data_IF_367450679328
#
_entry.id   IF_367450679328
#
_cell.length_a   1.000
_cell.length_b   1.000
_cell.length_c   1.000
_cell.angle_alpha   90.00
_cell.angle_beta   90.00
_cell.angle_gamma   90.00
#
_symmetry.space_group_name_H-M   'P 1'
#
loop_
_entity.id
_entity.type
_entity.pdbx_description
1 polymer ?
#
# COMPACT_ATOMS: atom_id res chain seq x y z
N UNK A 1 -10.07 -0.90 2.58
CA UNK A 1 -11.58 -1.09 2.70
C UNK A 1 -12.16 0.01 3.04
N UNK A 2 -13.43 0.27 2.76
CA UNK A 2 -14.25 1.41 2.47
C UNK A 2 -15.22 1.31 3.77
N UNK A 3 -15.23 3.04 4.11
CA UNK A 3 -15.97 2.76 5.83
C UNK A 3 -17.33 2.20 5.90
N UNK A 4 -18.21 2.24 4.91
CA UNK A 4 -19.07 1.57 4.99
C UNK A 4 -19.47 -0.37 5.21
N UNK A 5 -18.02 -0.65 4.36
CA UNK A 5 -17.47 -2.20 4.53
C UNK A 5 -17.28 -2.04 6.45
N UNK A 6 -16.13 -1.08 7.08
CA UNK A 6 -15.60 -1.66 8.18
C UNK A 6 -16.91 -2.07 8.89
N UNK A 7 -18.01 -0.54 8.98
CA UNK A 7 -18.93 -0.90 9.87
C UNK A 7 -19.76 -1.61 9.58
N UNK A 8 -19.94 -2.45 8.43
CA UNK A 8 -20.75 -3.70 8.70
C UNK A 8 -20.28 -4.76 9.01
N UNK A 9 -18.47 -4.77 8.77
CA UNK A 9 -17.92 -6.07 9.45
C UNK A 9 -17.85 -5.98 10.78
N UNK A 10 -17.80 -4.79 11.40
CA UNK A 10 -18.20 -4.75 13.10
C UNK A 10 -19.23 -5.05 13.17
N UNK A 11 -20.48 -4.88 12.89
CA UNK A 11 -21.78 -4.68 13.63
C UNK A 11 -21.65 -6.31 13.34
N UNK A 12 -21.66 -7.09 12.47
CA UNK A 12 -21.39 -8.53 11.79
C UNK A 12 -20.34 -9.36 13.25
N UNK A 13 -19.73 -8.91 13.44
CA UNK A 13 -18.51 -9.17 14.41
C UNK A 13 -19.12 -9.12 15.72
N UNK A 14 -19.81 -7.66 16.30
CA UNK A 14 -20.39 -7.30 17.25
C UNK A 14 -22.02 -8.61 17.31
N UNK A 15 -22.47 -8.95 16.77
CA UNK A 15 -23.19 -9.66 17.19
C UNK A 15 -23.12 -11.19 16.84
N UNK A 16 -21.96 -11.49 16.16
CA UNK A 16 -21.31 -13.00 16.81
C UNK A 16 -20.81 -13.04 18.07
N UNK A 17 -20.16 -12.30 18.36
CA UNK A 17 -19.44 -11.92 20.13
C UNK A 17 -21.11 -11.88 20.43
N UNK A 18 -21.70 -10.98 20.61
CA UNK A 18 -22.74 -11.16 21.53
C UNK A 18 -23.61 -12.34 21.61
N UNK A 19 -24.13 -12.92 20.50
CA UNK A 19 -24.62 -14.49 20.44
C UNK A 19 -23.61 -15.71 20.67
N UNK A 20 -22.65 -15.87 20.73
CA UNK A 20 -21.74 -16.98 21.01
C UNK A 20 -21.32 -16.79 22.67
N UNK A 21 -21.89 -15.44 23.22
CA UNK A 21 -21.21 -15.20 24.58
C UNK A 21 -21.22 -16.82 25.67
N UNK A 22 -20.55 -16.83 26.47
CA UNK A 22 -20.66 -18.16 27.05
C UNK A 22 -20.64 -19.64 26.89
N UNK A 23 -20.67 -19.53 25.60
CA UNK A 23 -20.65 -20.96 24.51
C UNK A 23 -19.17 -21.55 24.26
N UNK A 24 -18.74 -22.73 23.68
CA UNK A 24 -17.49 -23.19 23.29
C UNK A 24 -17.97 -22.28 21.68
N UNK A 25 -19.11 -21.47 21.08
CA UNK A 25 -19.04 -20.77 19.97
C UNK A 25 -19.02 -19.41 20.16
N UNK A 26 -18.39 -19.20 21.63
CA UNK A 26 -17.86 -18.09 22.24
C UNK A 26 -16.99 -17.49 20.82
N UNK A 27 -17.18 -15.69 20.25
CA UNK A 27 -15.70 -15.72 19.69
C UNK A 27 -14.76 -15.28 20.46
N UNK A 28 -13.52 -15.59 20.42
CA UNK A 28 -12.41 -15.63 20.98
C UNK A 28 -11.35 -14.70 20.54
N UNK A 29 -10.35 -14.44 21.11
CA UNK A 29 -8.57 -13.84 20.45
C UNK A 29 -7.87 -14.61 21.61
N UNK A 30 -6.60 -14.93 20.72
CA UNK A 30 -5.45 -15.55 21.26
C UNK A 30 -4.08 -14.42 20.96
N UNK A 31 -3.29 -14.18 21.78
CA UNK A 31 -2.32 -13.17 21.67
C UNK A 31 -1.03 -13.40 21.43
N UNK A 32 -0.46 -14.40 20.98
CA UNK A 32 0.69 -14.93 20.82
C UNK A 32 0.27 -15.22 19.41
N UNK A 33 -0.55 -15.97 19.18
CA UNK A 33 -0.96 -16.04 17.67
C UNK A 33 -1.99 -15.12 16.53
N UNK A 34 -2.22 -13.98 17.81
CA UNK A 34 -2.82 -12.89 16.55
C UNK A 34 -4.42 -13.51 15.93
N UNK A 35 -4.95 -14.47 16.56
CA UNK A 35 -5.89 -14.98 16.00
C UNK A 35 -7.29 -15.03 16.48
N UNK A 36 -8.40 -14.67 15.88
CA UNK A 36 -9.58 -14.61 16.76
C UNK A 36 -10.68 -15.47 15.55
N UNK A 37 -11.43 -15.91 16.65
CA UNK A 37 -12.36 -17.20 15.90
C UNK A 37 -13.08 -17.86 17.13
N UNK A 38 -13.42 -18.76 16.97
CA UNK A 38 -14.20 -19.71 17.84
C UNK A 38 -13.56 -20.37 19.00
N UNK A 39 -13.84 -20.14 19.70
CA UNK A 39 -13.69 -20.75 21.27
C UNK A 39 -12.85 -22.16 21.03
N UNK A 40 -13.84 -23.13 20.92
CA UNK A 40 -13.19 -24.86 20.21
C UNK A 40 -12.30 -24.42 19.32
N UNK A 41 -12.07 -23.94 18.14
CA UNK A 41 -11.02 -23.86 17.49
C UNK A 41 -9.54 -22.77 18.04
N UNK A 42 -9.78 -22.04 18.95
CA UNK A 42 -9.08 -21.20 19.62
C UNK A 42 -8.22 -22.13 20.40
N UNK A 43 -9.04 -23.18 21.46
CA UNK A 43 -8.83 -23.71 22.62
C UNK A 43 -7.46 -25.02 21.87
N UNK A 44 -7.78 -25.39 20.57
CA UNK A 44 -7.03 -26.60 19.71
C UNK A 44 -5.28 -26.06 19.91
N UNK A 45 -5.24 -24.52 19.27
CA UNK A 45 -4.19 -23.87 18.54
C UNK A 45 -3.11 -23.36 19.35
N UNK A 46 -4.43 -22.73 20.46
CA UNK A 46 -3.40 -21.95 21.86
C UNK A 46 -2.36 -22.56 22.53
N UNK A 47 -1.25 -21.98 23.26
CA UNK A 47 -0.24 -22.73 23.75
C UNK A 47 -0.97 -22.94 25.20
N UNK A 48 -0.17 -23.84 25.37
CA UNK A 48 -0.92 -24.09 27.16
C UNK A 48 -0.81 -23.54 28.45
N UNK A 49 -0.24 -22.43 27.94
CA UNK A 49 -0.10 -21.31 28.98
C UNK A 49 -0.74 -20.00 28.47
N UNK A 50 -1.52 -20.16 27.09
CA UNK A 50 -2.13 -18.99 26.71
C UNK A 50 -3.58 -18.91 27.13
N UNK A 51 -4.17 -17.73 27.32
CA UNK A 51 -5.18 -17.62 27.82
C UNK A 51 -6.38 -17.13 26.52
N UNK A 52 -7.31 -17.66 26.51
CA UNK A 52 -8.25 -17.66 24.93
C UNK A 52 -9.41 -16.34 25.91
N UNK A 53 -9.04 -15.24 25.04
CA UNK A 53 -10.06 -13.62 25.48
C UNK A 53 -10.93 -13.95 25.03
N UNK A 54 -12.18 -13.69 25.85
CA UNK A 54 -13.61 -13.70 24.82
C UNK A 54 -13.65 -12.18 24.72
N UNK A 55 -14.30 -11.70 23.42
CA UNK A 55 -14.57 -10.65 22.72
C UNK A 55 -15.75 -10.43 22.88
N UNK A 56 -15.90 -9.50 23.32
CA UNK A 56 -17.45 -8.81 23.92
C UNK A 56 -18.10 -7.76 23.14
N UNK A 57 -17.41 -7.23 22.40
CA UNK A 57 -18.01 -6.55 21.40
C UNK A 57 -17.06 -5.96 20.79
N UNK A 58 -17.45 -5.68 18.56
CA UNK A 58 -16.56 -5.15 17.59
C UNK A 58 -17.30 -3.35 17.67
N UNK A 59 -16.15 -2.61 17.11
CA UNK A 59 -16.17 -0.99 16.89
C UNK A 59 -16.05 -0.68 16.03
N UNK A 60 -15.90 0.01 15.03
CA UNK A 60 -15.28 1.02 14.43
C UNK A 60 -14.75 2.10 14.64
N UNK A 61 -13.36 1.83 15.10
CA UNK A 61 -12.75 3.30 15.49
C UNK A 61 -11.58 3.82 14.85
N UNK A 62 -11.45 5.25 15.00
CA UNK A 62 -10.22 5.67 13.90
C UNK A 62 -9.01 5.30 14.51
N UNK A 63 -8.10 4.68 13.54
CA UNK A 63 -7.02 4.31 13.78
C UNK A 63 -5.97 5.53 13.69
N UNK A 64 -5.81 6.01 14.98
CA UNK A 64 -4.60 6.85 15.29
C UNK A 64 -2.97 7.00 14.57
N UNK A 65 -2.37 7.53 14.26
CA UNK A 65 -0.87 6.97 13.96
C UNK A 65 0.10 6.68 14.87
N UNK A 66 -0.22 6.60 15.92
CA UNK A 66 0.28 5.92 16.98
C UNK A 66 0.00 4.53 17.09
N UNK A 67 -1.28 4.10 17.25
CA UNK A 67 -2.23 2.97 17.06
C UNK A 67 -1.45 2.12 15.79
N UNK A 68 -1.19 2.91 14.65
CA UNK A 68 -0.67 2.36 13.12
C UNK A 68 0.58 1.58 13.46
N UNK A 69 1.41 2.81 14.33
CA UNK A 69 2.94 2.83 14.23
C UNK A 69 3.25 1.38 15.38
N UNK A 70 2.15 1.45 16.53
CA UNK A 70 2.44 0.73 17.62
C UNK A 70 1.75 -1.15 17.43
N UNK A 71 1.82 -1.06 16.31
CA UNK A 71 0.80 -2.19 15.75
C UNK A 71 1.23 -2.58 14.15
N UNK A 72 2.30 -2.11 13.60
CA UNK A 72 3.23 -1.74 12.23
C UNK A 72 3.99 -3.01 12.60
N UNK A 73 3.18 -4.05 12.11
CA UNK A 73 4.22 -5.61 11.39
C UNK A 73 4.09 -5.61 10.74
N UNK A 74 5.12 -4.64 9.92
CA UNK A 74 5.42 -4.53 8.47
C UNK A 74 5.99 -5.78 7.96
N UNK A 75 5.06 -6.57 7.58
CA UNK A 75 4.80 -7.12 6.22
C UNK A 75 5.23 -6.00 5.08
N UNK A 76 6.76 -5.73 4.01
CA UNK A 76 6.89 -4.79 3.61
C UNK A 76 6.04 -4.26 2.59
N UNK A 77 4.55 -3.79 2.92
CA UNK A 77 3.81 -3.41 1.77
C UNK A 77 4.08 -1.84 1.08
N UNK A 78 4.46 -1.99 0.09
CA UNK A 78 4.38 -0.45 -0.71
C UNK A 78 3.57 0.48 -1.35
N UNK A 79 2.36 -0.60 -1.56
CA UNK A 79 0.90 0.58 -1.51
C UNK A 79 0.44 0.41 -0.25
N UNK A 80 -0.47 1.69 -0.74
CA UNK A 80 -1.40 1.79 -1.96
C UNK A 80 0.08 3.18 -2.36
N UNK A 81 -0.01 3.22 -3.40
CA UNK A 81 0.68 4.59 -4.41
C UNK A 81 0.79 4.52 -5.64
N UNK A 82 0.76 6.24 -6.13
CA UNK A 82 -0.25 6.79 -7.11
C UNK A 82 0.97 6.85 -8.17
N UNK A 83 0.42 6.57 -9.59
CA UNK A 83 1.04 7.01 -10.59
C UNK A 83 0.48 8.27 -11.66
N UNK A 84 1.11 9.11 -12.23
CA UNK A 84 0.39 10.08 -13.59
C UNK A 84 -0.21 9.45 -14.59
N UNK A 85 -1.48 9.32 -15.16
CA UNK A 85 -2.06 9.00 -16.17
C UNK A 85 -2.81 9.90 -16.70
N UNK A 86 -3.18 9.96 -18.13
CA UNK A 86 -3.30 11.25 -19.47
C UNK A 86 -5.25 10.50 -19.11
N UNK A 87 -5.57 11.28 -18.54
CA UNK A 87 -7.04 11.17 -18.58
C UNK A 87 -8.10 11.21 -18.91
N UNK A 88 -7.70 10.91 -20.79
CA UNK A 88 -8.07 10.51 -22.04
C UNK A 88 -8.22 9.01 -22.37
N UNK A 89 -6.70 8.50 -22.22
CA UNK A 89 -6.66 7.20 -22.10
C UNK A 89 -6.39 6.33 -21.51
N UNK A 90 -5.81 6.97 -20.15
CA UNK A 90 -5.82 5.90 -19.03
C UNK A 90 -4.35 5.78 -18.47
N UNK A 91 -3.54 6.03 -19.97
CA UNK A 91 -2.15 5.51 -19.63
C UNK A 91 -0.86 6.27 -18.90
N UNK A 92 -0.01 5.55 -18.52
CA UNK A 92 0.74 6.07 -17.47
C UNK A 92 1.60 6.91 -18.17
N UNK A 93 1.34 8.59 -17.55
CA UNK A 93 2.42 9.40 -18.20
C UNK A 93 3.59 8.85 -18.31
N UNK A 94 4.74 9.49 -18.69
CA UNK A 94 5.88 9.47 -18.83
C UNK A 94 7.10 10.40 -19.52
N UNK A 95 7.92 11.32 -18.77
CA UNK A 95 8.77 12.09 -19.28
C UNK A 95 9.76 11.70 -19.58
N UNK A 96 10.52 11.34 -20.82
CA UNK A 96 11.62 11.02 -21.58
C UNK A 96 11.51 9.33 -20.86
N UNK A 97 12.55 9.29 -20.45
CA UNK A 97 12.72 7.34 -20.06
C UNK A 97 11.85 6.96 -18.79
N UNK A 98 11.58 7.60 -18.08
CA UNK A 98 10.83 7.74 -16.56
C UNK A 98 9.63 7.76 -16.53
N UNK A 99 9.07 6.73 -16.05
CA UNK A 99 7.09 6.32 -15.55
C UNK A 99 7.61 6.81 -14.13
N UNK A 100 6.53 7.46 -13.34
CA UNK A 100 6.24 8.03 -11.89
C UNK A 100 5.25 7.57 -11.07
N UNK A 101 6.11 7.27 -9.95
CA UNK A 101 5.51 6.45 -9.07
C UNK A 101 5.39 7.41 -7.59
N UNK A 102 4.11 7.97 -6.89
CA UNK A 102 3.93 9.11 -6.42
C UNK A 102 3.48 8.63 -5.19
N UNK A 103 3.95 8.58 -4.25
CA UNK A 103 3.45 8.44 -2.31
C UNK A 103 2.08 9.43 -1.66
N UNK A 104 2.64 10.42 -2.03
CA UNK A 104 1.76 11.37 -1.51
C UNK A 104 1.27 12.41 -2.85
N UNK A 105 0.04 12.32 -3.26
CA UNK A 105 -1.33 12.78 -4.30
C UNK A 105 -1.12 14.13 -3.89
N UNK A 106 -1.28 14.76 -2.55
CA UNK A 106 -1.45 16.06 -2.31
C UNK A 106 -0.34 16.93 -2.44
N UNK A 107 0.93 16.39 -2.11
CA UNK A 107 2.25 17.25 -2.56
C UNK A 107 2.35 17.53 -4.26
N UNK A 108 1.51 15.74 -4.86
CA UNK A 108 1.98 16.59 -6.40
C UNK A 108 1.27 17.23 -6.62
N UNK A 109 -0.39 17.49 -6.32
CA UNK A 109 -1.84 18.25 -7.10
C UNK A 109 -0.98 19.96 -6.27
N UNK A 110 -0.66 19.87 -5.86
CA UNK A 110 0.20 21.32 -6.11
C UNK A 110 1.08 21.77 -7.17
N UNK A 111 1.71 20.47 -7.27
CA UNK A 111 2.96 20.85 -8.48
C UNK A 111 2.79 20.71 -10.05
N UNK A 112 1.72 19.89 -10.26
CA UNK A 112 1.05 19.49 -11.20
C UNK A 112 0.58 20.75 -12.27
N UNK A 113 -0.34 21.92 -11.98
CA UNK A 113 -0.51 22.82 -12.66
C UNK A 113 0.39 23.78 -13.21
N UNK A 114 2.04 23.80 -12.20
CA UNK A 114 2.86 24.28 -12.28
C UNK A 114 3.84 23.64 -13.82
N UNK A 115 4.20 22.14 -13.40
CA UNK A 115 4.25 21.37 -15.24
C UNK A 115 3.60 21.61 -16.07
N UNK A 116 2.21 21.75 -16.08
CA UNK A 116 0.93 21.65 -17.18
C UNK A 116 1.96 22.69 -17.78
N UNK A 117 1.53 24.21 -16.99
CA UNK A 117 1.46 25.24 -17.47
C UNK A 117 3.00 25.63 -17.99
N UNK A 118 4.15 24.96 -17.65
CA UNK A 118 5.67 24.67 -18.30
C UNK A 118 5.33 23.75 -19.84
N UNK A 119 4.62 22.71 -19.84
CA UNK A 119 4.31 22.31 -20.87
C UNK A 119 5.06 20.65 -20.71
N UNK A 120 5.42 20.56 -19.34
CA UNK A 120 6.24 19.04 -18.99
C UNK A 120 5.17 18.22 -18.93
N UNK A 121 3.81 18.21 -18.61
CA UNK A 121 2.78 17.53 -18.46
C UNK A 121 1.57 18.05 -19.02
N UNK A 122 0.99 16.97 -19.71
CA UNK A 122 -0.30 17.21 -20.57
C UNK A 122 -1.28 17.94 -20.00
N UNK A 123 -2.46 18.43 -20.30
CA UNK A 123 -3.81 19.14 -19.63
C UNK A 123 -4.00 18.58 -19.07
N UNK A 124 -5.04 17.23 -19.58
CA UNK A 124 -5.52 16.26 -18.50
C UNK A 124 -4.84 15.37 -18.04
N UNK A 125 -4.50 15.45 -16.73
CA UNK A 125 -3.68 14.45 -15.68
C UNK A 125 -4.41 13.96 -14.28
N UNK A 126 -4.80 12.64 -14.10
CA UNK A 126 -5.08 12.11 -13.18
C UNK A 126 -4.51 11.00 -12.64
N UNK A 127 -4.69 11.25 -11.22
CA UNK A 127 -3.64 10.35 -10.49
C UNK A 127 -4.53 8.96 -10.18
N UNK A 128 -3.94 7.99 -10.28
CA UNK A 128 -4.33 6.39 -10.46
C UNK A 128 -3.79 5.78 -9.76
N UNK A 129 -4.62 5.22 -8.35
CA UNK A 129 -4.29 4.35 -7.35
C UNK A 129 -4.03 3.16 -8.24
N UNK A 130 -2.77 2.75 -7.77
CA UNK A 130 -2.45 1.28 -7.44
C UNK A 130 -2.92 0.80 -6.04
N UNK A 131 -4.02 0.04 -6.14
CA UNK A 131 -4.38 0.06 -4.39
C UNK A 131 -3.77 -1.19 -3.94
N UNK A 132 -2.57 -2.16 -4.06
CA UNK A 132 -1.96 -3.15 -3.44
C UNK A 132 -0.56 -3.82 -4.32
N UNK A 133 -0.02 -4.26 -3.93
CA UNK A 133 1.69 -4.65 -4.38
C UNK A 133 1.53 -5.53 -5.65
N UNK A 134 0.10 -6.03 -5.53
CA UNK A 134 0.13 -6.77 -6.92
C UNK A 134 -0.23 -5.51 -8.49
N UNK A 135 -0.55 -4.92 -8.28
CA UNK A 135 -1.12 -3.68 -9.23
C UNK A 135 0.35 -3.29 -9.30
N UNK A 136 0.82 -2.67 -7.95
CA UNK A 136 2.27 -2.13 -8.33
C UNK A 136 3.54 -2.72 -8.92
N UNK A 137 3.25 -4.41 -9.02
CA UNK A 137 4.45 -5.32 -9.41
C UNK A 137 4.02 -5.56 -10.88
N UNK A 138 2.36 -5.46 -11.30
CA UNK A 138 1.70 -5.26 -12.58
C UNK A 138 2.24 -4.06 -13.66
N UNK A 139 2.69 -3.19 -12.92
CA UNK A 139 3.41 -1.77 -13.34
C UNK A 139 4.58 -1.65 -13.94
N UNK A 140 5.38 -1.86 -12.42
CA UNK A 140 6.54 -1.92 -12.51
C UNK A 140 7.49 -3.32 -13.63
N UNK A 141 6.68 -4.29 -13.86
CA UNK A 141 6.65 -5.41 -14.73
C UNK A 141 6.21 -4.57 -16.03
N UNK A 142 5.49 -4.45 -16.79
CA UNK A 142 5.32 -3.69 -17.81
C UNK A 142 6.12 -2.34 -18.26
N UNK A 143 6.50 -1.75 -16.87
CA UNK A 143 7.51 -0.30 -17.60
C UNK A 143 8.71 -0.73 -17.37
N UNK A 144 9.43 -1.76 -16.85
CA UNK A 144 10.49 -2.56 -17.41
C UNK A 144 10.45 -3.30 -18.39
N UNK A 145 9.36 -3.92 -19.31
CA UNK A 145 9.34 -4.52 -20.30
C UNK A 145 9.33 -3.44 -21.20
N UNK A 146 8.73 -2.56 -21.03
CA UNK A 146 8.84 -1.27 -22.07
C UNK A 146 10.09 -0.72 -21.96
N UNK A 147 11.36 -1.37 -21.51
CA UNK A 147 12.68 -0.36 -21.10
C UNK A 147 12.46 1.04 -20.87
N UNK A 148 11.69 0.94 -19.69
CA UNK A 148 11.71 2.70 -19.01
C UNK A 148 12.13 2.24 -17.94
N UNK A 149 12.68 3.14 -17.08
CA UNK A 149 12.53 3.67 -15.47
C UNK A 149 11.53 4.31 -14.96
N UNK A 150 11.87 4.10 -13.27
CA UNK A 150 10.24 4.45 -12.36
C UNK A 150 11.72 5.37 -11.30
N UNK A 151 10.84 6.10 -11.37
CA UNK A 151 11.41 6.99 -9.97
C UNK A 151 10.05 7.38 -9.15
N UNK A 152 10.38 7.11 -8.21
CA UNK A 152 9.67 7.65 -6.60
C UNK A 152 9.86 8.82 -6.40
N UNK A 153 8.73 9.93 -6.27
CA UNK A 153 7.89 11.64 -5.84
C UNK A 153 9.34 11.98 -6.56
N UNK A 154 9.06 12.56 -8.42
CA UNK A 154 10.36 13.04 -8.55
C UNK A 154 9.78 14.09 -8.51
N UNK A 155 11.17 15.17 -8.33
CA UNK A 155 11.67 16.43 -8.38
C UNK A 155 11.86 16.99 -9.43
N UNK A 156 10.86 17.82 -10.08
CA UNK A 156 11.48 18.20 -11.40
C UNK A 156 11.83 19.50 -11.85
N UNK A 157 12.70 20.03 -11.73
CA UNK A 157 13.67 21.10 -11.98
C UNK A 157 12.80 21.71 -13.04
N UNK A 158 12.44 23.11 -12.91
CA UNK A 158 11.50 24.17 -13.35
C UNK A 158 12.12 24.97 -14.17
N UNK A 159 13.31 25.54 -14.35
CA UNK A 159 14.55 26.17 -15.16
C UNK A 159 15.10 25.48 -16.06
N UNK A 160 15.31 23.66 -16.09
CA UNK A 160 15.92 23.15 -16.83
C UNK A 160 15.38 21.86 -17.30
N UNK A 161 13.95 21.73 -16.51
CA UNK A 161 13.14 20.56 -17.16
C UNK A 161 14.07 18.72 -16.20
N UNK A 162 15.19 19.16 -15.72
CA UNK A 162 15.82 17.82 -14.79
C UNK A 162 15.06 17.63 -13.89
N UNK A 163 15.02 16.50 -14.06
CA UNK A 163 14.28 15.27 -13.06
C UNK A 163 15.02 14.44 -12.52
N UNK A 164 14.53 14.37 -10.85
CA UNK A 164 15.57 13.81 -10.00
C UNK A 164 14.12 13.24 -9.08
N UNK A 165 15.28 11.83 -8.29
CA UNK A 165 14.04 11.13 -7.48
C UNK A 165 14.50 9.77 -7.12
N UNK A 166 14.07 8.98 -6.50
CA UNK A 166 14.64 7.58 -5.67
C UNK A 166 14.16 6.56 -7.36
N UNK A 167 15.42 6.45 -8.24
CA UNK A 167 15.16 5.69 -8.76
C UNK A 167 15.03 3.65 -8.64
N UNK A 168 13.85 3.14 -9.08
CA UNK A 168 13.47 1.86 -8.70
C UNK A 168 14.77 0.94 -9.67
N UNK A 169 14.84 0.11 -9.11
CA UNK A 169 15.90 -0.75 -10.59
C UNK A 169 15.68 -2.13 -9.72
N UNK A 170 15.52 -2.73 -11.06
CA UNK A 170 15.62 -4.50 -10.81
C UNK A 170 16.86 -5.12 -10.21
N UNK A 171 16.51 -5.78 -9.92
CA UNK A 171 17.52 -6.10 -8.83
C UNK A 171 18.81 -7.15 -10.01
N UNK A 172 18.45 -7.71 -10.48
CA UNK A 172 19.08 -8.29 -12.25
C UNK A 172 20.03 -7.29 -12.25
N UNK A 173 20.09 -6.12 -12.64
CA UNK A 173 20.49 -4.94 -13.08
C UNK A 173 21.30 -4.27 -12.54
N UNK A 174 21.50 -4.24 -11.36
CA UNK A 174 22.40 -3.93 -10.36
C UNK A 174 23.20 -5.39 -10.08
N UNK A 175 23.32 -6.65 -9.60
CA UNK A 175 24.19 -7.47 -9.99
C UNK A 175 24.65 -7.85 -11.18
N UNK A 176 23.97 -7.41 -12.50
CA UNK A 176 25.00 -7.55 -13.82
C UNK A 176 26.06 -6.47 -13.35
N UNK A 177 25.61 -4.84 -13.33
CA UNK A 177 26.37 -3.83 -13.00
C UNK A 177 27.76 -4.15 -12.06
N UNK A 178 27.04 -4.74 -10.40
CA UNK A 178 28.64 -4.86 -9.80
C UNK A 178 29.81 -6.36 -10.39
N UNK A 179 29.23 -7.26 -11.28
CA UNK A 179 29.97 -8.03 -11.82
C UNK A 179 30.82 -7.25 -12.81
N UNK A 180 30.08 -6.72 -13.84
CA UNK A 180 30.80 -5.80 -14.43
C UNK A 180 31.77 -4.73 -14.07
N UNK A 181 31.65 -4.20 -12.81
CA UNK A 181 32.58 -3.43 -12.40
C UNK A 181 33.72 -3.82 -11.53
N UNK A 182 33.76 -5.02 -11.79
CA UNK A 182 34.57 -6.17 -10.69
C UNK A 182 34.41 -6.37 -9.24
N UNK A 183 32.81 -6.77 -9.27
CA UNK A 183 32.54 -6.53 -7.76
C UNK A 183 33.17 -7.56 -6.66
N UNK A 184 33.99 -6.87 -5.98
CA UNK A 184 34.45 -7.49 -3.84
C UNK A 184 35.52 -8.52 -4.31
#
# INVERSE_FOLDING_TARGET
>A
MTKPHAEKFAKNLDRTAKQGRGSDEALCYIKEGRKFGPKHLLRSIAHKEEKVLEITGASVDFVSAEVAKAYDVFDNWYAPICVLVDGHSGEAISLGFYSFLITDPFEWSQRVPELIGKHILPEDVEFKVLADDSEVDAFLLTTFESSRRVLVDPMVDSANGSIRGIEIVALADLEAEAEAKGGL
#
